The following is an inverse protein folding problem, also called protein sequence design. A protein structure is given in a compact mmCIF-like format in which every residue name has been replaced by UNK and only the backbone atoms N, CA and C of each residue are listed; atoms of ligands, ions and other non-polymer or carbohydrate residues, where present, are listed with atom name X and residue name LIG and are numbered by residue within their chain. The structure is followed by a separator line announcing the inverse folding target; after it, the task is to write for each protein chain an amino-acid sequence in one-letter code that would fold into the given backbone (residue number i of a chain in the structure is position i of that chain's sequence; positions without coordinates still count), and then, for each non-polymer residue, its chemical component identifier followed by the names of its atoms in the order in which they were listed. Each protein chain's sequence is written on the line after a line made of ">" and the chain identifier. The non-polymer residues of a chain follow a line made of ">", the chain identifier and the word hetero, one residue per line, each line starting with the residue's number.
data_IF_475962147332
#
_entry.id   IF_475962147332
#
_cell.length_a   1.000
_cell.length_b   1.000
_cell.length_c   1.000
_cell.angle_alpha   90.00
_cell.angle_beta   90.00
_cell.angle_gamma   90.00
#
_symmetry.space_group_name_H-M   'P 1'
#
loop_
_entity.id
_entity.type
_entity.pdbx_description
1 polymer ?
#
# COMPACT_ATOMS: atom_id res chain seq x y z
N UNK A 1 -34.05 1.88 13.39
CA UNK A 1 -33.51 1.21 14.43
C UNK A 1 -31.95 1.53 14.54
N UNK A 2 -31.16 2.09 15.75
CA UNK A 2 -30.35 1.94 15.98
C UNK A 2 -29.63 0.48 15.83
N UNK A 3 -28.36 0.05 14.59
CA UNK A 3 -27.75 -1.22 14.78
C UNK A 3 -26.75 -1.19 16.09
N UNK A 4 -26.49 -2.01 16.39
CA UNK A 4 -25.82 -2.48 17.82
C UNK A 4 -25.00 -3.24 18.25
N UNK A 5 -23.75 -3.31 18.31
CA UNK A 5 -22.99 -4.18 18.60
C UNK A 5 -22.65 -4.55 20.15
N UNK A 6 -22.36 -5.83 20.31
CA UNK A 6 -21.67 -5.86 21.64
C UNK A 6 -20.51 -6.62 21.56
N UNK A 7 -19.59 -6.59 22.30
CA UNK A 7 -17.94 -6.72 22.47
C UNK A 7 -17.68 -7.31 23.56
N UNK A 8 -17.65 -9.05 24.25
CA UNK A 8 -17.36 -9.65 24.83
C UNK A 8 -16.25 -9.73 25.19
N UNK A 9 -15.07 -9.79 25.92
CA UNK A 9 -14.02 -9.48 26.76
C UNK A 9 -13.94 -10.82 27.53
N UNK A 10 -12.41 -11.65 27.25
CA UNK A 10 -12.46 -12.43 28.34
C UNK A 10 -11.46 -11.79 29.90
N UNK A 11 -12.31 -12.28 30.53
CA UNK A 11 -11.93 -11.75 32.22
C UNK A 11 -10.19 -11.31 32.21
N UNK A 12 -9.59 -12.73 31.42
CA UNK A 12 -7.96 -12.53 32.09
C UNK A 12 -7.25 -12.03 31.08
N UNK A 13 -7.65 -11.08 30.08
CA UNK A 13 -7.03 -10.31 29.12
C UNK A 13 -6.38 -9.46 29.82
N UNK A 14 -5.00 -8.77 29.78
CA UNK A 14 -4.68 -7.80 30.32
C UNK A 14 -5.23 -6.37 30.39
N UNK A 15 -4.63 -5.47 31.22
CA UNK A 15 -5.45 -4.14 30.92
C UNK A 15 -5.02 -3.62 29.81
N UNK A 16 -3.86 -3.53 29.34
CA UNK A 16 -3.87 -2.83 27.82
C UNK A 16 -4.24 -3.42 27.20
N UNK A 17 -4.61 -4.20 27.07
CA UNK A 17 -5.71 -5.19 25.64
C UNK A 17 -6.69 -4.84 26.20
N UNK A 18 -7.42 -4.51 27.12
CA UNK A 18 -8.83 -4.23 27.19
C UNK A 18 -9.14 -2.89 27.19
N UNK A 19 -7.87 -2.02 27.08
CA UNK A 19 -8.32 -0.42 26.60
C UNK A 19 -8.44 -0.53 25.64
N UNK A 20 -6.96 -0.90 24.68
CA UNK A 20 -7.28 -1.00 23.35
C UNK A 20 -8.74 -1.10 22.67
N UNK A 21 -9.03 -2.53 23.18
CA UNK A 21 -10.65 -2.45 22.94
C UNK A 21 -11.42 -1.82 23.20
N UNK A 22 -11.23 -0.97 24.36
CA UNK A 22 -12.33 0.13 24.72
C UNK A 22 -12.16 1.03 23.88
N UNK A 23 -10.65 1.73 23.52
CA UNK A 23 -10.85 2.60 22.55
C UNK A 23 -11.31 2.31 20.78
N UNK A 24 -11.02 0.97 20.28
CA UNK A 24 -11.58 0.80 19.10
C UNK A 24 -13.17 0.89 19.09
N UNK A 25 -13.67 0.29 20.13
CA UNK A 25 -15.08 0.48 20.54
C UNK A 25 -15.80 1.57 20.69
N UNK A 26 -15.11 3.09 20.59
CA UNK A 26 -15.54 4.01 20.77
C UNK A 26 -15.40 4.77 19.48
N UNK A 27 -14.66 4.48 18.49
CA UNK A 27 -14.04 5.26 17.72
C UNK A 27 -15.29 4.25 16.56
N UNK A 28 -15.47 3.05 16.76
CA UNK A 28 -16.64 2.36 16.12
C UNK A 28 -17.89 2.99 16.33
N UNK A 29 -18.22 3.27 17.11
CA UNK A 29 -19.29 4.07 17.78
C UNK A 29 -19.63 5.42 17.55
N UNK A 30 -18.61 6.16 17.12
CA UNK A 30 -18.56 7.31 16.30
C UNK A 30 -18.61 7.61 14.80
N UNK A 31 -17.95 6.39 14.44
CA UNK A 31 -18.03 6.74 13.10
C UNK A 31 -19.14 5.63 12.09
N UNK A 32 -19.90 5.18 12.87
CA UNK A 32 -21.17 4.00 11.82
C UNK A 32 -21.98 4.19 13.11
N UNK A 33 -22.80 4.76 13.27
CA UNK A 33 -24.05 5.37 14.02
C UNK A 33 -23.92 3.70 14.62
N UNK A 34 -23.57 2.90 15.29
CA UNK A 34 -23.87 1.59 15.71
C UNK A 34 -23.35 1.99 16.96
N UNK A 35 -24.26 1.33 18.01
CA UNK A 35 -23.94 1.40 19.62
C UNK A 35 -23.38 -0.26 19.81
N UNK A 36 -22.00 0.67 20.46
CA UNK A 36 -21.15 -0.42 20.73
C UNK A 36 -20.70 -0.75 22.31
N UNK A 37 -21.12 -1.75 22.93
CA UNK A 37 -21.19 -2.14 24.16
C UNK A 37 -20.04 -3.48 24.40
N UNK A 38 -19.12 -2.85 25.01
CA UNK A 38 -17.92 -3.72 25.60
C UNK A 38 -18.90 -4.15 26.68
N UNK A 39 -18.58 -5.83 27.33
CA UNK A 39 -18.68 -6.79 28.37
C UNK A 39 -17.64 -7.08 28.93
N UNK A 40 -17.77 -7.69 29.86
CA UNK A 40 -16.41 -8.70 30.32
C UNK A 40 -16.98 -9.62 30.69
N UNK A 41 -16.89 -11.22 30.56
CA UNK A 41 -17.32 -12.24 30.68
C UNK A 41 -16.92 -13.63 30.29
N UNK A 42 -17.04 -14.45 31.56
CA UNK A 42 -16.72 -15.85 31.00
C UNK A 42 -17.41 -16.55 29.52
N UNK A 43 -17.05 -17.96 29.63
CA UNK A 43 -18.34 -18.72 28.56
C UNK A 43 -19.71 -18.55 29.45
N UNK A 44 -19.73 -18.84 30.36
CA UNK A 44 -21.42 -18.42 30.96
C UNK A 44 -21.95 -17.50 31.04
N UNK A 45 -20.94 -16.24 30.96
CA UNK A 45 -21.71 -15.03 30.71
C UNK A 45 -22.08 -14.43 28.52
N UNK A 46 -21.48 -15.50 27.87
CA UNK A 46 -21.59 -15.62 27.02
C UNK A 46 -22.86 -16.42 26.42
N UNK A 47 -23.03 -17.30 27.20
CA UNK A 47 -24.30 -18.18 26.96
C UNK A 47 -25.59 -17.11 27.02
N UNK A 48 -25.66 -16.66 28.54
CA UNK A 48 -26.64 -15.62 28.96
C UNK A 48 -26.75 -14.73 28.14
N UNK A 49 -25.62 -13.92 27.39
CA UNK A 49 -25.96 -13.30 26.90
C UNK A 49 -27.02 -13.26 25.39
N UNK A 50 -26.10 -14.55 25.01
CA UNK A 50 -26.97 -15.03 23.51
C UNK A 50 -27.95 -15.47 23.93
N UNK A 51 -28.40 -15.90 24.58
CA UNK A 51 -29.54 -16.54 25.24
C UNK A 51 -30.87 -15.04 25.00
N UNK A 52 -30.70 -14.36 26.05
CA UNK A 52 -31.55 -13.01 26.24
C UNK A 52 -31.17 -12.36 24.72
N UNK A 53 -30.13 -12.39 23.98
CA UNK A 53 -30.38 -11.37 22.30
C UNK A 53 -31.62 -12.16 21.79
N UNK A 54 -31.22 -13.73 21.48
CA UNK A 54 -32.13 -14.67 20.99
C UNK A 54 -33.53 -14.17 21.61
N UNK A 55 -33.95 -13.91 22.45
CA UNK A 55 -35.48 -13.50 23.13
C UNK A 55 -36.04 -12.46 22.68
N UNK A 56 -35.00 -11.55 22.66
CA UNK A 56 -35.37 -10.10 21.65
C UNK A 56 -35.51 -10.01 20.00
N UNK A 57 -35.75 -11.30 19.23
CA UNK A 57 -35.48 -11.03 18.26
C UNK A 57 -36.76 -10.65 17.53
N UNK A 58 -36.44 -9.39 17.06
CA UNK A 58 -37.42 -9.16 16.01
C UNK A 58 -36.23 -8.42 15.10
N UNK A 59 -35.26 -8.28 15.81
CA UNK A 59 -33.76 -7.02 14.77
C UNK A 59 -32.37 -7.69 14.95
N UNK A 60 -32.13 -8.94 14.86
CA UNK A 60 -31.00 -9.46 14.50
C UNK A 60 -30.93 -10.87 13.46
N UNK A 61 -30.42 -10.37 12.39
CA UNK A 61 -30.25 -11.07 11.23
C UNK A 61 -29.81 -12.12 10.90
N UNK A 62 -28.23 -12.02 12.16
CA UNK A 62 -26.93 -12.52 11.47
C UNK A 62 -26.61 -12.64 13.21
N UNK A 63 -26.23 -14.10 13.51
CA UNK A 63 -25.58 -14.61 14.72
C UNK A 63 -24.49 -15.87 13.77
N UNK A 64 -23.03 -15.25 13.91
CA UNK A 64 -21.66 -15.85 13.62
C UNK A 64 -20.86 -15.90 14.82
N UNK A 65 -21.66 -16.99 15.63
CA UNK A 65 -20.04 -17.49 16.10
C UNK A 65 -19.33 -18.27 16.01
N UNK A 66 -18.17 -17.40 15.63
CA UNK A 66 -16.50 -18.08 14.98
C UNK A 66 -16.48 -19.02 15.69
N UNK A 67 -16.43 -19.92 15.95
CA UNK A 67 -15.81 -21.04 16.85
C UNK A 67 -14.68 -21.37 16.23
N UNK A 68 -13.66 -21.49 16.90
CA UNK A 68 -12.10 -21.70 15.75
C UNK A 68 -12.44 -23.05 14.95
N UNK A 69 -12.14 -22.99 13.80
CA UNK A 69 -11.88 -24.06 12.64
C UNK A 69 -10.77 -24.59 13.19
N UNK A 70 -10.85 -25.52 12.88
CA UNK A 70 -9.95 -26.69 13.36
C UNK A 70 -8.13 -26.89 12.79
N UNK A 71 -7.30 -26.53 13.22
CA UNK A 71 -6.11 -26.06 12.42
C UNK A 71 -5.88 -26.85 11.27
N UNK A 72 -5.90 -26.23 9.71
CA UNK A 72 -5.83 -26.89 8.31
C UNK A 72 -4.48 -26.74 8.45
N UNK A 73 -3.85 -27.85 7.64
CA UNK A 73 -2.61 -27.89 7.68
C UNK A 73 -1.91 -27.31 6.89
N UNK A 74 -0.93 -26.67 7.09
CA UNK A 74 -0.19 -25.60 6.46
C UNK A 74 -0.08 -26.04 4.80
N UNK A 75 0.31 -24.91 4.11
CA UNK A 75 -0.08 -24.94 2.73
C UNK A 75 1.52 -25.42 2.07
N UNK A 76 1.64 -26.07 1.31
CA UNK A 76 3.11 -26.33 0.56
C UNK A 76 3.27 -24.76 -0.10
N UNK A 77 4.48 -25.04 -0.17
CA UNK A 77 4.99 -23.58 -0.62
C UNK A 77 5.32 -23.62 -2.53
N UNK A 78 5.13 -22.66 -2.65
CA UNK A 78 5.29 -22.69 -4.53
C UNK A 78 6.53 -23.71 -4.97
N UNK A 79 7.20 -23.90 -5.77
CA UNK A 79 8.31 -24.50 -5.97
C UNK A 79 9.40 -23.00 -6.15
N UNK A 80 10.60 -22.98 -6.59
CA UNK A 80 11.33 -21.52 -6.78
C UNK A 80 11.26 -22.10 -7.94
N UNK A 81 11.17 -20.31 -8.98
CA UNK A 81 11.28 -20.38 -10.03
C UNK A 81 12.66 -19.33 -9.99
N UNK A 82 13.44 -19.13 -10.91
CA UNK A 82 14.81 -18.55 -11.09
C UNK A 82 15.61 -17.74 -12.46
N UNK A 83 15.85 -16.89 -12.48
CA UNK A 83 16.33 -15.80 -13.66
C UNK A 83 17.67 -17.13 -14.35
N UNK A 84 17.98 -16.80 -15.12
CA UNK A 84 19.40 -16.75 -16.19
C UNK A 84 20.52 -15.98 -15.06
N UNK A 85 20.16 -15.64 -14.05
CA UNK A 85 21.51 -14.82 -13.10
C UNK A 85 21.65 -15.76 -11.96
N UNK A 86 21.01 -16.70 -11.69
CA UNK A 86 20.63 -17.52 -10.69
C UNK A 86 19.91 -16.85 -9.38
N UNK A 87 19.05 -16.30 -9.46
CA UNK A 87 18.59 -15.26 -8.67
C UNK A 87 16.90 -16.37 -8.78
N UNK A 88 16.02 -16.22 -7.31
CA UNK A 88 14.43 -16.29 -7.54
C UNK A 88 13.68 -15.37 -8.61
N UNK A 89 13.00 -15.80 -9.17
CA UNK A 89 12.22 -14.67 -10.53
C UNK A 89 11.08 -14.70 -9.23
N UNK A 90 10.96 -13.36 -8.24
CA UNK A 90 9.55 -13.16 -7.51
C UNK A 90 8.27 -13.39 -8.30
N UNK A 91 8.49 -12.30 -9.28
CA UNK A 91 7.60 -11.72 -10.35
C UNK A 91 6.69 -12.98 -10.64
N UNK A 92 7.14 -13.72 -11.24
CA UNK A 92 6.89 -14.78 -12.18
C UNK A 92 6.65 -16.33 -11.20
N UNK A 93 7.12 -16.11 -10.07
CA UNK A 93 6.91 -17.33 -8.43
C UNK A 93 5.80 -18.06 -8.56
N UNK A 94 4.43 -16.70 -7.87
CA UNK A 94 3.38 -17.09 -7.90
C UNK A 94 2.15 -16.44 -9.40
N UNK A 95 1.61 -17.53 -9.80
CA UNK A 95 0.37 -18.15 -10.99
C UNK A 95 -0.77 -16.97 -10.43
N UNK A 96 -1.19 -17.69 -9.02
CA UNK A 96 -2.15 -17.96 -8.59
C UNK A 96 -2.47 -17.67 -6.56
N UNK A 97 -2.64 -16.94 -6.16
CA UNK A 97 -2.50 -17.20 -4.88
C UNK A 97 -3.74 -17.76 -4.10
N UNK A 98 -3.29 -18.69 -3.23
CA UNK A 98 -5.33 -19.10 -2.42
C UNK A 98 -5.63 -18.08 -1.45
N UNK A 99 -6.76 -18.29 -0.93
CA UNK A 99 -7.60 -17.50 0.17
C UNK A 99 -6.78 -17.19 0.87
N UNK A 100 -6.98 -15.99 1.68
CA UNK A 100 -6.55 -15.59 3.10
C UNK A 100 -6.72 -15.91 4.26
N UNK A 101 -6.20 -16.43 5.40
CA UNK A 101 -6.68 -16.95 6.86
C UNK A 101 -8.27 -15.87 6.76
N UNK A 102 -8.12 -14.65 6.59
CA UNK A 102 -8.78 -13.67 7.14
C UNK A 102 -10.42 -14.02 6.58
N UNK A 103 -10.43 -14.21 4.97
CA UNK A 103 -11.37 -14.77 4.55
C UNK A 103 -11.78 -16.41 4.30
N UNK A 104 -10.78 -17.19 5.30
CA UNK A 104 -11.54 -18.72 5.72
C UNK A 104 -10.34 -19.60 4.82
N UNK A 105 -9.49 -19.30 4.33
CA UNK A 105 -8.46 -20.15 3.87
C UNK A 105 -7.58 -20.23 4.66
N UNK A 106 -6.31 -21.43 4.62
CA UNK A 106 -5.78 -21.94 5.29
C UNK A 106 -4.14 -20.58 5.67
N UNK A 107 -3.92 -20.87 6.95
CA UNK A 107 -3.05 -19.44 6.97
C UNK A 107 -1.64 -19.81 6.32
N UNK A 108 -0.30 -19.24 5.90
CA UNK A 108 0.69 -19.37 5.19
C UNK A 108 1.54 -20.39 6.01
N UNK A 109 1.62 -19.90 7.24
CA UNK A 109 2.09 -20.89 7.99
C UNK A 109 1.48 -20.94 9.12
N UNK A 110 1.72 -22.50 9.80
CA UNK A 110 1.03 -22.91 11.06
C UNK A 110 1.28 -22.17 12.42
N UNK A 111 0.41 -22.51 13.09
CA UNK A 111 0.82 -20.93 14.67
C UNK A 111 1.97 -21.94 15.54
N UNK A 112 2.35 -23.02 15.02
CA UNK A 112 3.56 -23.66 15.92
C UNK A 112 4.79 -23.29 14.86
N UNK A 113 4.69 -22.45 14.15
CA UNK A 113 5.85 -21.70 13.23
C UNK A 113 5.96 -20.71 12.40
N UNK A 114 5.63 -19.70 13.04
CA UNK A 114 5.74 -18.29 12.97
C UNK A 114 6.81 -17.26 12.45
N UNK A 115 6.71 -16.66 11.62
CA UNK A 115 8.44 -15.94 11.09
C UNK A 115 7.85 -14.88 12.26
N UNK A 116 8.57 -14.77 12.89
CA UNK A 116 8.55 -13.03 14.19
C UNK A 116 9.87 -12.64 14.14
N UNK A 117 9.84 -11.32 14.54
CA UNK A 117 10.65 -10.90 14.70
C UNK A 117 11.64 -11.27 15.85
N UNK A 118 12.63 -11.28 15.91
CA UNK A 118 14.15 -11.52 16.83
C UNK A 118 14.59 -10.51 17.26
N UNK A 119 14.72 -9.98 18.74
CA UNK A 119 15.18 -8.95 18.88
C UNK A 119 16.79 -9.16 19.11
N UNK A 120 17.42 -8.60 18.06
CA UNK A 120 18.92 -8.51 17.93
C UNK A 120 20.07 -8.38 18.97
N UNK A 121 20.71 -9.22 19.48
CA UNK A 121 21.90 -9.39 19.70
C UNK A 121 23.14 -8.25 19.06
N UNK A 122 23.16 -7.42 19.07
CA UNK A 122 23.78 -6.06 18.54
C UNK A 122 25.02 -6.92 17.65
N UNK A 123 24.57 -6.42 15.80
CA UNK A 123 25.52 -6.54 14.95
C UNK A 123 25.33 -5.62 13.69
N UNK A 124 26.48 -4.97 13.14
CA UNK A 124 26.30 -3.64 12.76
C UNK A 124 25.39 -3.57 11.34
N UNK A 125 25.20 -2.65 11.11
CA UNK A 125 24.76 -2.05 10.07
C UNK A 125 25.53 -2.05 8.72
N UNK A 126 25.28 -2.97 7.75
CA UNK A 126 24.54 -2.81 6.44
C UNK A 126 24.69 -3.87 5.73
N UNK A 127 23.24 -4.07 4.66
CA UNK A 127 23.00 -4.49 3.29
C UNK A 127 23.38 -6.33 4.09
N UNK A 128 22.64 -7.45 4.45
CA UNK A 128 22.93 -8.76 4.45
C UNK A 128 22.15 -9.01 2.97
N UNK A 129 22.60 -9.96 2.38
CA UNK A 129 21.99 -10.60 0.88
C UNK A 129 20.51 -10.75 1.60
N UNK A 130 20.02 -11.22 2.86
CA UNK A 130 18.62 -11.65 3.35
C UNK A 130 17.59 -10.61 3.26
N UNK A 131 17.96 -9.56 3.50
CA UNK A 131 17.18 -8.11 3.79
C UNK A 131 17.08 -7.47 2.48
N UNK A 132 18.17 -7.40 1.95
CA UNK A 132 18.32 -6.98 -0.03
C UNK A 132 17.55 -8.19 -0.60
N UNK A 133 17.42 -9.02 -0.34
CA UNK A 133 16.35 -10.18 -1.21
C UNK A 133 14.69 -10.07 -0.65
N UNK A 134 14.79 -9.79 0.54
CA UNK A 134 13.04 -9.50 1.33
C UNK A 134 12.41 -8.09 0.18
N UNK A 135 13.40 -7.27 0.17
CA UNK A 135 13.11 -5.65 -0.29
C UNK A 135 13.23 -5.97 -1.39
N UNK A 136 13.43 -6.80 -2.70
CA UNK A 136 13.74 -6.94 -3.93
C UNK A 136 12.61 -7.97 -4.49
N UNK A 137 12.29 -8.94 -3.64
CA UNK A 137 11.20 -9.84 -3.46
C UNK A 137 9.84 -9.30 -3.36
N UNK A 138 9.70 -8.09 -2.55
CA UNK A 138 8.52 -7.48 -2.12
C UNK A 138 8.23 -6.46 -2.97
N UNK A 139 9.33 -5.96 -3.41
CA UNK A 139 9.51 -4.84 -5.04
C UNK A 139 8.99 -5.33 -6.57
N UNK A 140 9.35 -6.90 -6.48
CA UNK A 140 9.31 -7.31 -8.06
C UNK A 140 7.78 -7.60 -7.97
N UNK A 141 6.99 -8.08 -6.98
CA UNK A 141 5.46 -8.65 -6.48
C UNK A 141 4.58 -7.23 -6.47
N UNK A 142 4.74 -6.37 -5.75
CA UNK A 142 3.90 -5.42 -5.30
C UNK A 142 3.95 -4.24 -5.90
N UNK A 143 5.07 -3.79 -6.22
CA UNK A 143 5.36 -2.38 -6.79
C UNK A 143 5.88 -1.69 -5.42
N UNK A 144 5.91 -1.72 -3.77
CA UNK A 144 6.08 -1.48 -2.92
C UNK A 144 7.43 -0.95 -2.43
N UNK A 145 7.85 0.45 -2.32
CA UNK A 145 9.19 0.22 -1.58
C UNK A 145 9.20 0.16 -0.30
N UNK A 146 10.65 -0.70 0.35
CA UNK A 146 10.80 -0.49 1.27
C UNK A 146 12.11 -0.57 1.80
N UNK A 147 12.35 -0.16 2.62
CA UNK A 147 14.07 0.46 3.45
C UNK A 147 13.70 -0.79 4.56
N UNK A 148 15.33 -0.45 5.31
CA UNK A 148 15.63 -1.30 6.73
C UNK A 148 15.34 0.04 7.80
N UNK A 149 14.42 -0.73 8.74
CA UNK A 149 14.15 -0.18 9.93
C UNK A 149 14.53 -0.26 10.94
N UNK A 150 14.18 -0.45 12.27
CA UNK A 150 14.99 -0.68 13.67
C UNK A 150 15.46 -2.00 13.24
N UNK A 151 16.26 -2.95 14.28
CA UNK A 151 16.92 -3.76 14.07
C UNK A 151 15.69 -4.93 14.05
N UNK A 152 15.78 -6.14 13.00
CA UNK A 152 15.17 -7.06 12.70
C UNK A 152 13.42 -6.46 12.33
N UNK A 153 13.53 -5.48 11.80
CA UNK A 153 12.13 -4.79 10.98
C UNK A 153 12.72 -4.38 9.70
N UNK A 154 12.17 -4.27 8.55
CA UNK A 154 11.61 -3.97 7.16
C UNK A 154 10.48 -3.09 7.55
N UNK A 155 10.78 -2.16 6.67
CA UNK A 155 9.32 -0.71 6.76
C UNK A 155 9.06 -0.73 5.39
N UNK A 156 8.13 -0.88 4.67
CA UNK A 156 7.28 -0.86 3.72
C UNK A 156 6.31 0.25 3.77
N UNK A 157 6.63 0.96 2.47
CA UNK A 157 5.76 1.97 2.27
C UNK A 157 4.35 2.00 1.85
N UNK A 158 3.28 1.92 2.72
CA UNK A 158 2.00 0.88 1.70
C UNK A 158 1.53 3.11 1.09
N UNK A 159 0.47 2.55 0.31
CA UNK A 159 -0.04 3.89 -0.39
C UNK A 159 -1.38 4.29 0.61
N UNK A 160 -1.54 4.09 2.02
CA UNK A 160 -2.50 4.89 2.74
C UNK A 160 -2.31 3.99 4.54
N UNK A 161 -2.56 4.94 5.35
CA UNK A 161 -2.55 4.17 6.85
C UNK A 161 -3.61 3.01 6.78
N UNK A 162 -4.29 2.70 6.01
CA UNK A 162 -5.53 2.03 6.15
C UNK A 162 -4.98 0.87 5.02
N UNK A 163 -4.56 1.01 4.01
CA UNK A 163 -3.76 -0.66 3.36
C UNK A 163 -2.53 -0.88 4.35
N UNK A 164 -2.05 -0.03 5.08
CA UNK A 164 -0.77 -0.61 6.07
C UNK A 164 -1.34 -1.27 7.31
N UNK A 165 -2.46 -0.69 7.73
CA UNK A 165 -3.00 -1.39 8.72
C UNK A 165 -4.20 -2.97 8.70
N UNK A 166 -5.17 -2.86 7.20
CA UNK A 166 -5.00 -4.19 6.93
C UNK A 166 -4.50 -5.07 6.70
N UNK A 167 -3.41 -4.59 5.31
CA UNK A 167 -2.05 -5.76 5.20
C UNK A 167 -1.74 -6.07 7.00
N UNK A 168 -1.14 -5.33 7.53
CA UNK A 168 -0.60 -5.76 9.10
C UNK A 168 -1.42 -7.04 9.75
N UNK A 169 -3.38 -6.33 9.85
CA UNK A 169 -3.65 -7.20 10.64
C UNK A 169 -4.07 -8.80 9.61
N UNK A 170 -3.55 -8.58 8.11
CA UNK A 170 -4.15 -9.99 7.87
C UNK A 170 -2.68 -10.96 7.48
N UNK A 171 -1.47 -10.50 7.92
CA UNK A 171 -0.30 -10.66 7.66
C UNK A 171 -0.10 -11.28 8.91
N UNK A 172 -0.12 -10.56 10.15
CA UNK A 172 -0.46 -11.54 11.63
C UNK A 172 -1.15 -12.79 11.49
N UNK A 173 -2.60 -12.95 10.75
CA UNK A 173 -3.49 -13.93 10.80
C UNK A 173 -2.65 -14.94 9.80
N UNK A 174 -1.83 -14.86 9.39
CA UNK A 174 -0.73 -15.32 8.29
C UNK A 174 -0.02 -16.01 9.17
N UNK A 175 0.21 -16.08 10.52
CA UNK A 175 1.56 -16.69 11.67
C UNK A 175 3.07 -15.84 10.70
N UNK A 176 2.50 -14.33 10.65
CA UNK A 176 4.13 -13.41 10.20
C UNK A 176 3.62 -12.19 11.19
N UNK A 177 4.83 -12.28 12.00
CA UNK A 177 4.57 -10.58 12.97
C UNK A 177 5.07 -9.62 11.48
N UNK A 178 3.97 -8.56 12.43
CA UNK A 178 3.35 -7.37 11.45
C UNK A 178 3.13 -6.51 12.27
N UNK A 179 3.68 -4.83 11.91
CA UNK A 179 3.29 -3.54 12.86
C UNK A 179 2.90 -2.72 11.80
N UNK A 180 2.06 -1.69 11.82
CA UNK A 180 1.37 -0.40 11.21
C UNK A 180 2.62 0.99 11.74
N UNK A 181 2.76 1.17 11.70
CA UNK A 181 3.42 3.49 11.75
C UNK A 181 2.59 3.98 11.14
N UNK A 182 1.41 4.38 10.72
CA UNK A 182 0.38 5.38 9.62
C UNK A 182 0.97 4.29 8.50
N UNK A 183 1.37 5.20 7.57
CA UNK A 183 1.75 4.43 6.07
C UNK A 183 2.76 3.43 5.83
N UNK A 184 3.32 2.98 7.33
CA UNK A 184 5.01 2.05 6.97
C UNK A 184 4.40 0.89 7.49
N UNK A 185 3.97 0.11 7.03
CA UNK A 185 4.02 -1.53 7.35
C UNK A 185 5.55 -2.10 7.41
N UNK A 186 5.76 -2.70 8.78
CA UNK A 186 6.95 -3.27 9.06
C UNK A 186 6.76 -4.58 9.49
N UNK A 187 7.80 -5.64 8.82
CA UNK A 187 7.90 -6.98 8.48
C UNK A 187 8.88 -7.38 9.37
N UNK A 188 8.72 -8.82 9.88
CA UNK A 188 10.13 -8.76 9.84
C UNK A 188 11.35 -9.00 8.64
N UNK A 189 12.67 -8.68 9.02
CA UNK A 189 13.26 -9.08 8.33
C UNK A 189 15.12 -9.31 9.07
N UNK A 190 15.82 -9.75 9.00
CA UNK A 190 16.57 -10.80 9.95
C UNK A 190 17.97 -10.83 8.82
N UNK A 191 18.93 -10.58 8.84
CA UNK A 191 19.84 -11.24 7.89
C UNK A 191 20.07 -12.57 8.26
N UNK A 192 20.09 -13.53 9.26
CA UNK A 192 19.97 -14.67 9.55
C UNK A 192 19.03 -15.30 8.85
N UNK A 193 18.07 -14.77 8.37
CA UNK A 193 16.71 -15.48 7.65
C UNK A 193 17.26 -16.42 6.20
N UNK A 194 16.90 -17.48 6.49
CA UNK A 194 16.88 -18.30 5.10
C UNK A 194 16.07 -17.64 4.13
N UNK A 195 16.98 -17.99 2.35
CA UNK A 195 16.49 -17.85 1.45
C UNK A 195 14.61 -18.69 1.07
N UNK A 196 14.65 -19.99 1.40
CA UNK A 196 13.86 -21.20 0.99
C UNK A 196 12.87 -21.29 2.26
N UNK A 197 12.93 -20.33 3.64
CA UNK A 197 11.77 -20.09 4.60
C UNK A 197 11.53 -19.26 4.67
N UNK A 198 12.03 -17.96 5.73
CA UNK A 198 11.76 -17.20 6.35
C UNK A 198 11.93 -16.02 5.06
N UNK A 199 12.39 -15.70 4.26
CA UNK A 199 12.80 -14.90 3.38
C UNK A 199 11.11 -14.83 2.35
N UNK A 200 11.38 -15.78 2.25
CA UNK A 200 10.55 -16.55 0.85
C UNK A 200 8.97 -16.07 1.55
N UNK A 201 8.95 -16.60 2.73
CA UNK A 201 7.57 -16.20 3.48
C UNK A 201 7.33 -14.70 4.05
N UNK A 202 7.96 -14.19 4.17
CA UNK A 202 7.87 -12.68 4.03
C UNK A 202 7.47 -12.24 2.75
N UNK A 203 8.08 -12.45 2.25
CA UNK A 203 7.84 -11.76 0.50
C UNK A 203 6.35 -12.36 0.19
N UNK A 204 5.85 -14.23 0.30
CA UNK A 204 4.72 -14.43 -0.18
C UNK A 204 3.63 -13.79 0.73
N UNK A 205 3.84 -13.50 1.87
CA UNK A 205 2.51 -13.09 2.73
C UNK A 205 2.00 -11.86 2.16
N UNK A 206 3.14 -10.74 1.88
CA UNK A 206 2.97 -9.09 1.63
C UNK A 206 2.73 -9.44 0.44
N UNK A 207 3.13 -10.41 -0.94
CA UNK A 207 2.19 -10.12 -1.69
C UNK A 207 0.77 -10.48 -2.03
N UNK A 208 0.74 -12.06 -1.50
CA UNK A 208 -0.88 -12.38 -1.38
C UNK A 208 -1.60 -11.17 -0.89
N UNK A 209 -1.04 -10.53 0.79
CA UNK A 209 -2.12 -9.61 0.95
C UNK A 209 -1.99 -8.21 0.25
N UNK A 210 -1.07 -7.79 -0.18
CA UNK A 210 -1.26 -6.93 -1.38
C UNK A 210 -2.31 -7.28 -2.72
N UNK A 211 -2.00 -8.20 -3.30
CA UNK A 211 -3.36 -8.62 -4.24
C UNK A 211 -4.25 -8.66 -4.08
N UNK A 212 -4.62 -9.01 -2.81
CA UNK A 212 -5.86 -9.37 -2.33
C UNK A 212 -6.68 -7.27 -2.04
N UNK A 213 -5.74 -6.66 -1.38
CA UNK A 213 -5.98 -5.29 -1.15
C UNK A 213 -6.14 -5.15 -2.44
N UNK A 214 -5.59 -4.90 -3.57
CA UNK A 214 -5.68 -4.07 -4.53
C UNK A 214 -7.02 -4.88 -5.56
N UNK A 215 -7.12 -6.08 -5.24
CA UNK A 215 -7.88 -6.54 -5.79
C UNK A 215 -9.79 -6.70 -5.46
N UNK A 216 -9.44 -6.38 -4.35
CA UNK A 216 -11.12 -6.63 -3.36
C UNK A 216 -11.05 -4.98 -2.37
N UNK A 217 -10.37 -4.36 -1.85
CA UNK A 217 -10.24 -3.57 -1.16
C UNK A 217 -9.91 -2.43 -1.70
N UNK A 218 -9.10 -1.57 -2.69
CA UNK A 218 -9.15 -0.81 -3.46
C UNK A 218 -10.03 0.20 -3.67
N UNK A 219 -11.63 -0.60 -4.04
CA UNK A 219 -12.72 -0.54 -4.57
C UNK A 219 -13.48 0.26 -3.61
N UNK A 220 -13.51 -0.18 -2.41
CA UNK A 220 -14.37 -0.08 -1.10
C UNK A 220 -14.03 1.16 -0.41
N UNK A 221 -14.77 2.29 -0.98
CA UNK A 221 -14.86 3.54 -0.40
C UNK A 221 -15.32 3.75 0.88
N UNK A 222 -14.49 4.22 1.71
CA UNK A 222 -14.84 4.37 3.08
C UNK A 222 -15.82 6.13 3.43
N UNK A 223 -16.65 5.82 3.99
CA UNK A 223 -17.77 7.08 4.37
C UNK A 223 -16.47 8.36 4.82
N UNK A 224 -16.46 9.39 4.63
CA UNK A 224 -16.00 10.48 5.58
C UNK A 224 -15.86 10.84 6.69
N UNK A 225 -14.49 10.78 7.02
CA UNK A 225 -14.12 12.03 8.30
C UNK A 225 -14.61 13.32 7.92
N UNK A 226 -14.47 14.04 9.00
CA UNK A 226 -14.55 15.79 8.68
C UNK A 226 -13.36 15.86 9.31
N UNK A 227 -12.04 16.26 8.25
CA UNK A 227 -11.11 16.59 8.28
C UNK A 227 -10.37 16.98 6.64
N UNK A 228 -11.55 17.57 6.04
CA UNK A 228 -11.40 17.86 4.59
C UNK A 228 -10.00 18.54 4.00
N UNK A 229 -8.92 19.56 4.79
CA UNK A 229 -8.32 20.28 4.05
C UNK A 229 -6.96 19.47 4.65
N UNK A 230 -6.51 18.42 5.43
CA UNK A 230 -5.28 17.60 5.60
C UNK A 230 -5.54 16.18 4.38
N UNK A 231 -6.28 15.71 4.25
CA UNK A 231 -6.89 14.74 3.42
C UNK A 231 -6.67 14.82 2.00
N UNK A 232 -7.20 15.58 1.46
CA UNK A 232 -7.24 16.43 0.02
C UNK A 232 -5.49 16.96 -0.37
N UNK A 233 -5.12 17.58 0.86
CA UNK A 233 -3.64 17.81 0.31
C UNK A 233 -2.76 16.84 0.12
N UNK A 234 -3.16 15.27 1.32
CA UNK A 234 -1.79 14.56 0.77
C UNK A 234 -2.46 13.82 -0.53
N UNK A 235 -3.42 13.08 -1.11
CA UNK A 235 -3.95 12.66 -2.29
C UNK A 235 -3.62 13.49 -3.54
N UNK A 236 -3.40 15.14 -3.43
CA UNK A 236 -2.47 15.77 -3.92
C UNK A 236 -1.28 15.46 -3.96
N UNK A 237 -0.71 15.51 -3.06
CA UNK A 237 0.84 15.34 -2.91
C UNK A 237 1.08 14.10 -3.51
N UNK A 238 0.22 13.06 -3.48
CA UNK A 238 0.43 11.18 -3.79
C UNK A 238 0.33 11.04 -5.44
N UNK A 239 -0.68 11.88 -5.34
CA UNK A 239 -0.34 12.01 -7.47
C UNK A 239 0.26 12.41 -7.83
N UNK A 240 1.17 13.73 -7.15
CA UNK A 240 2.31 14.88 -7.76
C UNK A 240 3.63 13.58 -7.70
N UNK A 241 3.55 12.71 -6.61
CA UNK A 241 4.88 11.75 -6.53
C UNK A 241 4.74 10.56 -7.40
N UNK A 242 3.46 10.12 -7.39
CA UNK A 242 3.25 8.82 -8.90
C UNK A 242 3.10 9.47 -9.88
N UNK A 243 2.65 10.87 -10.74
CA UNK A 243 3.14 11.37 -11.28
C UNK A 243 4.48 11.50 -11.95
N UNK A 244 5.57 12.42 -10.98
CA UNK A 244 7.08 12.43 -11.14
C UNK A 244 7.95 10.80 -11.71
N UNK A 245 7.71 9.62 -10.45
CA UNK A 245 7.98 8.62 -11.00
C UNK A 245 7.78 8.01 -11.91
N UNK A 246 5.95 7.96 -12.76
CA UNK A 246 5.64 7.31 -13.92
C UNK A 246 6.50 8.32 -15.01
N UNK A 247 6.74 9.45 -14.91
CA UNK A 247 7.59 10.02 -15.88
C UNK A 247 9.09 9.83 -16.06
N UNK A 248 9.66 9.68 -14.89
CA UNK A 248 11.01 8.92 -14.87
C UNK A 248 11.54 8.00 -15.54
N UNK A 249 10.11 6.97 -15.41
CA UNK A 249 10.28 5.78 -16.28
C UNK A 249 9.87 5.85 -17.30
N UNK A 250 9.04 6.90 -17.68
CA UNK A 250 9.12 7.16 -19.26
C UNK A 250 9.52 7.49 -19.96
N UNK A 251 10.63 8.09 -19.58
CA UNK A 251 11.84 8.65 -20.10
C UNK A 251 13.50 7.71 -20.19
N UNK A 252 13.53 6.68 -19.05
CA UNK A 252 14.26 5.94 -19.37
C UNK A 252 13.13 4.54 -20.25
N UNK A 253 12.32 4.59 -20.60
CA UNK A 253 11.91 3.58 -21.34
C UNK A 253 11.76 4.17 -22.83
N UNK A 254 11.88 5.43 -23.03
CA UNK A 254 11.93 5.83 -24.57
C UNK A 254 13.79 6.15 -24.93
N UNK A 255 14.43 5.96 -23.89
CA UNK A 255 16.26 5.57 -24.29
C UNK A 255 15.93 4.54 -24.95
N UNK A 256 15.58 3.64 -23.85
CA UNK A 256 15.62 2.16 -24.19
C UNK A 256 14.62 1.92 -25.77
N UNK A 257 14.28 2.49 -26.31
CA UNK A 257 13.11 2.58 -27.22
C UNK A 257 12.03 1.30 -26.90
N UNK A 258 11.71 1.02 -26.08
CA UNK A 258 10.44 0.83 -25.15
C UNK A 258 9.54 1.01 -25.45
N UNK A 259 8.84 1.43 -26.54
CA UNK A 259 7.61 2.00 -27.33
C UNK A 259 6.39 1.72 -26.81
N UNK A 260 6.29 0.58 -26.20
CA UNK A 260 5.21 -0.27 -25.63
C UNK A 260 4.72 0.40 -24.12
N UNK A 261 6.13 0.12 -23.48
CA UNK A 261 6.23 0.55 -21.76
C UNK A 261 6.07 2.00 -21.92
N UNK A 262 6.89 2.66 -22.35
CA UNK A 262 6.89 4.24 -23.03
C UNK A 262 5.57 4.61 -23.09
N UNK A 263 4.53 4.36 -24.10
CA UNK A 263 3.06 4.42 -24.30
C UNK A 263 2.54 4.27 -23.27
N UNK A 264 2.16 3.09 -22.52
CA UNK A 264 1.43 2.88 -21.58
C UNK A 264 1.81 3.93 -19.87
N UNK A 265 3.10 4.26 -19.76
CA UNK A 265 3.78 4.82 -18.85
C UNK A 265 2.89 6.38 -19.52
N UNK A 266 3.07 6.60 -20.12
CA UNK A 266 2.56 8.35 -20.70
C UNK A 266 0.97 8.47 -20.32
N UNK A 267 0.37 7.41 -20.74
CA UNK A 267 -1.20 7.18 -20.47
C UNK A 267 -1.70 7.38 -19.08
N UNK A 268 -1.02 6.68 -18.18
CA UNK A 268 -1.18 6.38 -16.99
C UNK A 268 -0.55 8.21 -16.38
N UNK A 269 0.42 8.88 -16.85
CA UNK A 269 0.93 10.28 -16.38
C UNK A 269 -0.08 11.13 -16.52
N UNK A 270 -1.22 10.71 -17.88
CA UNK A 270 -2.06 11.99 -18.18
C UNK A 270 -2.98 11.69 -17.69
N UNK A 271 -3.53 10.76 -17.36
CA UNK A 271 -4.73 10.23 -16.65
C UNK A 271 -4.66 11.23 -14.86
N UNK A 272 -3.33 11.06 -14.57
CA UNK A 272 -3.04 11.77 -13.49
C UNK A 272 -3.00 13.72 -13.43
N UNK A 273 -2.40 13.74 -14.46
CA UNK A 273 -2.41 15.63 -14.83
C UNK A 273 -3.83 15.74 -14.82
N UNK A 274 -4.39 14.92 -15.59
CA UNK A 274 -6.13 15.40 -15.75
C UNK A 274 -6.95 15.66 -14.28
N UNK A 275 -6.67 14.77 -13.07
CA UNK A 275 -6.82 15.09 -11.78
C UNK A 275 -6.11 16.49 -11.34
N UNK A 276 -5.19 16.41 -11.26
CA UNK A 276 -4.17 17.53 -10.60
C UNK A 276 -4.41 18.63 -11.04
N UNK A 277 -4.33 19.05 -12.46
CA UNK A 277 -4.92 20.02 -13.39
C UNK A 277 -6.28 20.65 -12.69
N UNK A 278 -6.96 20.01 -12.20
CA UNK A 278 -8.69 20.33 -11.82
C UNK A 278 -8.72 21.19 -11.06
N UNK A 279 -8.03 21.30 -9.93
CA UNK A 279 -7.56 22.02 -8.53
C UNK A 279 -6.31 22.40 -8.49
N UNK A 280 -6.47 24.15 -7.62
CA UNK A 280 -5.47 24.55 -7.65
C UNK A 280 -3.96 24.25 -6.74
N UNK A 281 -4.11 23.50 -6.08
CA UNK A 281 -3.58 22.60 -5.63
C UNK A 281 -2.11 21.62 -6.19
N UNK A 282 -3.53 20.73 -6.80
CA UNK A 282 -2.76 20.25 -7.72
C UNK A 282 -1.94 20.40 -9.29
N UNK A 283 -2.07 21.43 -9.09
CA UNK A 283 -1.42 22.09 -10.00
C UNK A 283 0.18 22.86 -9.78
N UNK A 284 -0.06 23.41 -8.20
CA UNK A 284 0.79 23.77 -7.61
C UNK A 284 1.79 22.47 -7.26
N UNK A 285 1.00 21.30 -7.43
CA UNK A 285 2.33 19.94 -7.55
C UNK A 285 2.72 19.84 -8.72
N UNK A 286 2.07 19.91 -10.26
CA UNK A 286 2.82 19.54 -11.64
C UNK A 286 3.63 20.88 -11.44
N UNK A 287 3.43 22.05 -11.27
CA UNK A 287 4.55 23.55 -10.82
C UNK A 287 6.03 22.95 -10.30
N UNK A 288 5.52 21.89 -9.35
CA UNK A 288 7.14 21.42 -8.17
C UNK A 288 7.96 21.17 -9.37
N UNK A 289 7.66 19.89 -9.83
CA UNK A 289 7.87 19.35 -11.09
C UNK A 289 8.97 20.02 -12.32
N UNK A 290 8.56 21.55 -12.02
CA UNK A 290 9.93 22.20 -13.21
C UNK A 290 10.99 22.27 -12.72
N UNK A 291 11.33 21.90 -11.66
CA UNK A 291 12.86 21.80 -11.07
C UNK A 291 12.97 20.85 -10.80
N UNK A 292 12.54 19.39 -11.26
CA UNK A 292 12.65 18.45 -10.88
C UNK A 292 14.28 17.76 -11.18
N UNK A 293 14.88 16.88 -10.34
CA UNK A 293 16.68 16.30 -11.10
C UNK A 293 16.57 15.82 -12.68
N UNK A 294 15.85 14.99 -12.67
CA UNK A 294 15.13 14.14 -14.24
C UNK A 294 14.78 15.26 -14.91
N UNK A 295 15.37 15.04 -16.22
CA UNK A 295 15.27 16.37 -17.22
C UNK A 295 13.94 15.24 -18.07
N UNK A 296 13.21 14.46 -18.10
CA UNK A 296 11.58 13.92 -18.35
C UNK A 296 10.93 14.13 -17.83
N UNK A 297 11.49 14.14 -16.57
CA UNK A 297 10.08 14.82 -15.89
C UNK A 297 10.00 16.19 -15.98
N UNK A 298 10.97 16.80 -16.39
CA UNK A 298 11.03 18.43 -16.39
C UNK A 298 10.21 18.50 -17.58
N UNK A 299 10.79 18.00 -18.83
CA UNK A 299 9.76 18.37 -20.57
C UNK A 299 8.57 18.00 -20.05
N UNK A 300 8.54 16.95 -19.28
CA UNK A 300 6.40 16.39 -19.52
C UNK A 300 5.95 17.24 -18.38
N UNK A 301 6.55 17.39 -17.85
CA UNK A 301 6.13 18.66 -16.50
C UNK A 301 5.57 20.01 -17.04
N UNK A 302 6.57 20.59 -17.69
CA UNK A 302 6.48 21.50 -18.47
C UNK A 302 5.67 21.86 -19.40
N UNK A 303 5.22 21.05 -20.01
CA UNK A 303 4.35 20.76 -21.05
C UNK A 303 3.07 20.61 -20.82
N UNK A 304 2.76 19.68 -19.65
CA UNK A 304 1.53 19.67 -18.92
C UNK A 304 1.54 20.94 -18.37
N UNK A 305 1.71 21.92 -17.88
CA UNK A 305 1.57 22.97 -16.79
C UNK A 305 1.84 24.13 -17.91
N UNK A 306 2.23 24.48 -19.27
CA UNK A 306 2.14 25.60 -20.29
C UNK A 306 0.74 26.02 -20.45
N UNK A 307 -0.59 24.85 -20.09
CA UNK A 307 -1.79 25.15 -20.51
C UNK A 307 -2.20 25.85 -19.44
N UNK A 308 -1.83 26.63 -18.59
CA UNK A 308 -1.99 27.59 -17.56
C UNK A 308 -0.92 28.11 -16.92
N UNK A 309 -0.33 27.96 -16.94
CA UNK A 309 1.11 29.03 -16.39
C UNK A 309 2.18 28.64 -17.12
N UNK A 310 2.16 29.04 -18.55
CA UNK A 310 3.34 29.28 -19.69
C UNK A 310 4.50 30.32 -19.18
N UNK A 311 4.11 30.87 -18.55
CA UNK A 311 5.30 31.84 -18.04
C UNK A 311 6.64 31.40 -17.30
N UNK A 312 5.91 30.35 -16.46
CA UNK A 312 6.99 29.78 -15.49
C UNK A 312 7.61 28.30 -16.40
N UNK A 313 6.64 27.94 -17.12
CA UNK A 313 7.02 26.59 -17.65
C UNK A 313 7.82 27.00 -18.92
N UNK A 314 7.24 27.83 -20.01
CA UNK A 314 8.29 27.77 -21.54
C UNK A 314 9.53 28.35 -21.20
N UNK A 315 10.37 28.99 -20.39
CA UNK A 315 11.79 29.28 -19.88
C UNK A 315 12.22 27.69 -19.55
N UNK A 316 11.69 26.61 -18.92
CA UNK A 316 12.07 25.30 -18.49
C UNK A 316 12.65 24.91 -19.64
N UNK A 317 11.46 24.53 -20.50
CA UNK A 317 11.54 24.32 -22.06
C UNK A 317 12.43 24.74 -22.75
N UNK A 318 12.92 25.82 -22.78
CA UNK A 318 13.44 26.63 -23.48
C UNK A 318 14.89 26.18 -23.15
N UNK A 319 15.67 26.56 -21.49
CA UNK A 319 16.77 25.72 -21.04
C UNK A 319 17.09 24.43 -21.63
N UNK A 320 15.89 23.42 -21.77
CA UNK A 320 16.52 22.45 -22.22
C UNK A 320 16.49 21.79 -23.35
N UNK A 321 15.68 22.63 -24.33
CA UNK A 321 16.13 22.68 -26.06
C UNK A 321 17.44 23.03 -25.97
N UNK A 322 18.00 24.23 -25.04
CA UNK A 322 18.97 24.80 -25.76
C UNK A 322 20.57 24.03 -25.36
N UNK A 323 20.45 22.87 -24.29
CA UNK A 323 21.39 22.08 -24.28
C UNK A 323 21.44 20.73 -25.27
N UNK A 324 20.48 21.07 -26.19
CA UNK A 324 21.03 19.62 -27.15
C UNK A 324 21.43 18.62 -26.82
N UNK A 325 20.75 18.19 -25.22
CA UNK A 325 21.45 16.55 -24.59
C UNK A 325 19.42 15.74 -24.33
N UNK A 326 19.45 15.34 -23.64
CA UNK A 326 18.06 14.58 -23.62
C UNK A 326 17.41 15.68 -23.21
N UNK A 327 16.10 14.96 -23.86
CA UNK A 327 14.66 15.82 -23.99
C UNK A 327 15.07 17.12 -24.51
N UNK A 328 16.03 17.36 -25.41
CA UNK A 328 15.99 18.71 -26.12
C UNK A 328 14.72 18.15 -26.74
N UNK A 329 14.59 17.41 -28.55
CA UNK A 329 13.61 17.40 -29.14
C UNK A 329 12.39 17.51 -28.58
N UNK A 330 12.03 16.63 -27.49
CA UNK A 330 10.64 16.76 -26.94
C UNK A 330 10.34 17.86 -26.44
N UNK A 331 11.44 19.04 -25.70
CA UNK A 331 11.38 20.25 -25.58
C UNK A 331 11.08 21.17 -26.70
N UNK A 332 11.70 20.79 -27.96
CA UNK A 332 11.54 22.04 -29.17
C UNK A 332 10.15 21.32 -29.64
N UNK A 333 9.45 20.37 -29.39
CA UNK A 333 8.11 20.04 -30.34
C UNK A 333 7.37 20.22 -29.24
N UNK A 334 7.32 20.56 -28.07
CA UNK A 334 6.33 20.82 -27.13
C UNK A 334 5.74 22.69 -27.44
N UNK A 335 7.05 23.20 -27.44
CA UNK A 335 7.33 24.67 -27.68
C UNK A 335 6.41 24.84 -28.84
N UNK A 336 7.15 24.41 -30.02
CA UNK A 336 6.60 24.04 -31.14
C UNK A 336 5.15 23.97 -30.93
N UNK A 337 4.55 23.11 -30.60
CA UNK A 337 3.00 23.15 -30.23
C UNK A 337 1.91 23.46 -29.64
N UNK A 338 2.48 24.82 -28.82
CA UNK A 338 2.22 25.38 -27.71
C UNK A 338 2.21 26.55 -28.90
N UNK A 339 3.44 27.31 -29.85
CA UNK A 339 3.50 28.33 -30.11
C UNK A 339 2.19 28.10 -31.77
N UNK A 340 1.86 27.31 -32.19
CA UNK A 340 1.06 26.79 -32.70
C UNK A 340 -0.53 27.03 -32.63
N UNK A 341 -0.44 26.92 -31.06
CA UNK A 341 -1.80 27.02 -30.50
C UNK A 341 -2.59 25.94 -29.91
N UNK A 342 -1.91 24.80 -30.28
CA UNK A 342 -2.40 23.40 -30.49
C UNK A 342 -2.20 22.50 -28.37
N UNK A 343 -1.46 23.31 -27.87
CA UNK A 343 -1.52 23.26 -26.34
C UNK A 343 -2.23 24.06 -25.64
N UNK A 344 -2.99 25.23 -26.18
CA UNK A 344 -4.23 26.00 -25.51
C UNK A 344 -5.39 25.45 -25.25
N UNK A 345 -6.00 24.76 -24.40
CA UNK A 345 -7.19 24.98 -24.33
C UNK A 345 -8.15 25.63 -23.92
N UNK A 346 -8.47 26.64 -24.97
CA UNK A 346 -9.57 27.79 -24.54
C UNK A 346 -10.91 27.27 -23.56
N UNK A 347 -11.09 28.07 -22.66
CA UNK A 347 -12.25 28.16 -21.28
C UNK A 347 -13.04 28.94 -21.91
#
# INVERSE_FOLDING_TARGET
>A
MSLGAIILLDPTLPDEVVDGWKQAARDLSRDRLVSVRLMTGDEAALTTLASRLASESKLWTDQSLVEGAPPSPPMTAAPFVYKDDGRPDWATMWTTFCELALHGGPPHRGPDDPVLVRVPLAHGEQGSEAVGEIRRGIFETTGLYSEAAEAGWLAITCQSPRMAAWMCASIILENVDARCEGERLLVPADPSFQLTDQVKSVITVVSKTHHYWAAHMAAVQDPEPSEASGAASWEIAKAGRSYRTLLAEWGRARMTHDIASASRLHQQAHEITKELASTASGRTELEACLTDPDVWVRVAAAADVMRWAPAIARPVLDAIRQTGGEGSMDAAFALMQYDAGRLITER
#
